data_IF_454293525348
#
_entry.id   IF_454293525348
#
_cell.length_a   1.000
_cell.length_b   1.000
_cell.length_c   1.000
_cell.angle_alpha   90.00
_cell.angle_beta   90.00
_cell.angle_gamma   90.00
#
_symmetry.space_group_name_H-M   'P 1'
#
loop_
_entity.id
_entity.type
_entity.pdbx_description
1 polymer ?
#
# COMPACT_ATOMS: atom_id res chain seq x y z
N UNK A 1 35.72 -21.09 -62.03
CA UNK A 1 34.67 -21.67 -63.26
C UNK A 1 33.48 -22.34 -62.50
N UNK A 2 32.12 -21.65 -62.00
CA UNK A 2 30.97 -22.50 -61.41
C UNK A 2 29.96 -22.47 -62.23
N UNK A 3 29.79 -23.86 -62.72
CA UNK A 3 28.36 -24.49 -63.54
C UNK A 3 27.18 -24.01 -62.61
N UNK A 4 26.37 -23.19 -63.44
CA UNK A 4 24.96 -22.77 -63.36
C UNK A 4 24.21 -24.42 -63.54
N UNK A 5 22.82 -24.70 -62.51
CA UNK A 5 21.94 -25.83 -63.22
C UNK A 5 21.55 -25.67 -64.68
N UNK A 6 21.07 -25.89 -65.62
CA UNK A 6 20.04 -26.12 -66.31
C UNK A 6 18.38 -25.92 -65.86
N UNK A 7 18.32 -24.96 -65.54
CA UNK A 7 16.56 -24.98 -65.49
C UNK A 7 15.71 -25.55 -66.56
N UNK A 8 15.21 -26.91 -66.28
CA UNK A 8 14.38 -27.45 -67.46
C UNK A 8 12.98 -26.83 -67.83
N UNK A 9 12.52 -25.91 -68.75
CA UNK A 9 11.44 -25.63 -68.56
C UNK A 9 10.26 -26.94 -69.41
N UNK A 10 9.58 -27.42 -68.32
CA UNK A 10 8.45 -27.98 -69.06
C UNK A 10 7.09 -27.10 -69.54
N UNK A 11 7.19 -26.95 -70.49
CA UNK A 11 6.22 -26.56 -71.42
C UNK A 11 5.14 -27.18 -71.96
N UNK A 12 4.03 -26.91 -70.84
CA UNK A 12 2.67 -27.61 -70.76
C UNK A 12 1.66 -26.89 -71.89
N UNK A 13 1.91 -26.88 -73.10
CA UNK A 13 0.53 -26.51 -74.18
C UNK A 13 0.01 -27.31 -74.41
N UNK A 14 -0.85 -27.66 -73.61
CA UNK A 14 -2.36 -28.12 -73.54
C UNK A 14 -3.06 -26.73 -73.49
N UNK A 15 -4.37 -27.06 -74.92
CA UNK A 15 -5.56 -26.15 -74.67
C UNK A 15 -6.02 -26.81 -73.96
N UNK A 16 -6.33 -26.35 -72.41
CA UNK A 16 -7.91 -26.84 -71.67
C UNK A 16 -8.87 -26.19 -72.30
N UNK A 17 -9.59 -26.77 -73.11
CA UNK A 17 -10.80 -26.22 -72.89
C UNK A 17 -12.00 -27.02 -71.67
N UNK A 18 -12.53 -25.57 -71.34
CA UNK A 18 -13.42 -26.48 -69.68
C UNK A 18 -14.78 -26.57 -70.62
N UNK A 19 -14.61 -27.32 -70.70
CA UNK A 19 -16.25 -28.42 -71.04
C UNK A 19 -16.59 -28.58 -69.41
N UNK A 20 -17.73 -27.63 -69.26
CA UNK A 20 -18.76 -27.96 -68.04
C UNK A 20 -18.48 -27.72 -66.86
N UNK A 21 -17.59 -27.06 -66.62
CA UNK A 21 -17.53 -26.09 -65.28
C UNK A 21 -19.18 -25.92 -64.60
N UNK A 22 -19.22 -26.95 -63.52
CA UNK A 22 -20.42 -27.35 -62.70
C UNK A 22 -20.29 -25.63 -61.90
N UNK A 23 -20.59 -24.82 -62.46
CA UNK A 23 -20.72 -23.17 -61.23
C UNK A 23 -21.40 -23.54 -60.19
N UNK A 24 -22.66 -24.54 -59.93
CA UNK A 24 -22.61 -25.39 -58.17
C UNK A 24 -21.78 -25.90 -57.91
N UNK A 25 -20.87 -26.21 -58.16
CA UNK A 25 -19.67 -27.30 -57.76
C UNK A 25 -18.67 -25.31 -56.93
N UNK A 26 -18.09 -24.88 -57.52
CA UNK A 26 -17.52 -23.27 -57.37
C UNK A 26 -18.27 -22.82 -56.57
N UNK A 27 -19.71 -22.68 -56.32
CA UNK A 27 -20.68 -21.91 -55.52
C UNK A 27 -20.63 -22.75 -54.19
N UNK A 28 -20.29 -24.10 -54.22
CA UNK A 28 -20.51 -24.58 -53.00
C UNK A 28 -19.07 -24.86 -52.20
N UNK A 29 -18.16 -24.67 -53.06
CA UNK A 29 -16.68 -24.69 -52.71
C UNK A 29 -16.81 -23.32 -51.91
N UNK A 30 -17.25 -22.17 -52.11
CA UNK A 30 -17.39 -21.17 -52.13
C UNK A 30 -18.08 -20.66 -50.26
N UNK A 31 -19.17 -21.75 -50.42
CA UNK A 31 -20.23 -21.43 -49.14
C UNK A 31 -19.05 -22.09 -47.89
N UNK A 32 -18.45 -23.21 -48.18
CA UNK A 32 -18.08 -23.91 -47.45
C UNK A 32 -16.53 -23.42 -47.06
N UNK A 33 -15.93 -22.34 -47.75
CA UNK A 33 -14.84 -22.11 -47.74
C UNK A 33 -15.34 -20.49 -46.48
N UNK A 34 -16.50 -20.14 -46.90
CA UNK A 34 -16.95 -19.07 -45.97
C UNK A 34 -17.85 -19.82 -44.81
N UNK A 35 -18.24 -21.00 -44.79
CA UNK A 35 -18.60 -21.70 -43.36
C UNK A 35 -17.35 -22.04 -42.45
N UNK A 36 -16.17 -22.19 -43.36
CA UNK A 36 -14.96 -22.26 -42.56
C UNK A 36 -14.58 -21.13 -42.20
N UNK A 37 -14.81 -19.84 -42.41
CA UNK A 37 -14.50 -18.89 -41.88
C UNK A 37 -14.92 -18.17 -40.71
N UNK A 38 -15.94 -18.11 -40.87
CA UNK A 38 -17.15 -18.35 -39.97
C UNK A 38 -17.11 -19.18 -38.30
N UNK A 39 -16.92 -20.25 -39.01
CA UNK A 39 -17.08 -21.27 -37.63
C UNK A 39 -15.19 -20.96 -37.40
N UNK A 40 -14.50 -20.68 -37.52
CA UNK A 40 -13.33 -19.99 -37.15
C UNK A 40 -13.29 -18.66 -36.39
N UNK A 41 -13.32 -18.02 -36.83
CA UNK A 41 -14.12 -16.79 -36.52
C UNK A 41 -15.41 -16.72 -34.96
N UNK A 42 -16.05 -17.75 -35.28
CA UNK A 42 -17.13 -17.79 -34.14
C UNK A 42 -16.23 -18.63 -32.91
N UNK A 43 -14.91 -19.62 -33.23
CA UNK A 43 -14.54 -20.23 -32.36
C UNK A 43 -13.44 -19.35 -31.93
N UNK A 44 -12.86 -18.27 -32.45
CA UNK A 44 -11.97 -17.36 -31.51
C UNK A 44 -12.91 -16.57 -30.99
N UNK A 45 -13.64 -16.00 -31.05
CA UNK A 45 -14.78 -14.83 -30.67
C UNK A 45 -15.06 -15.61 -28.90
N UNK A 46 -15.51 -16.71 -29.29
CA UNK A 46 -15.85 -17.56 -27.91
C UNK A 46 -14.74 -17.56 -27.77
N UNK A 47 -13.77 -18.36 -27.86
CA UNK A 47 -12.41 -19.22 -26.85
C UNK A 47 -11.81 -17.81 -26.15
N UNK A 48 -11.42 -16.68 -27.24
CA UNK A 48 -10.49 -15.29 -26.70
C UNK A 48 -10.66 -14.99 -25.04
N UNK A 49 -12.36 -14.95 -24.66
CA UNK A 49 -12.84 -14.20 -23.69
C UNK A 49 -12.42 -15.13 -22.55
N UNK A 50 -12.60 -16.80 -22.56
CA UNK A 50 -12.35 -17.62 -22.21
C UNK A 50 -10.93 -18.00 -21.88
N UNK A 51 -9.95 -17.67 -22.24
CA UNK A 51 -8.61 -18.13 -22.43
C UNK A 51 -8.05 -16.37 -21.09
N UNK A 52 -8.49 -15.05 -21.72
CA UNK A 52 -8.00 -13.60 -21.25
C UNK A 52 -8.33 -13.88 -20.01
N UNK A 53 -9.79 -14.19 -19.34
CA UNK A 53 -10.68 -14.53 -18.54
C UNK A 53 -9.61 -15.97 -17.35
N UNK A 54 -8.93 -16.62 -18.11
CA UNK A 54 -8.13 -18.01 -17.24
C UNK A 54 -6.93 -17.27 -16.94
N UNK A 55 -6.42 -16.31 -17.90
CA UNK A 55 -5.20 -15.74 -17.58
C UNK A 55 -5.22 -14.76 -16.54
N UNK A 56 -6.37 -13.92 -16.64
CA UNK A 56 -6.47 -12.89 -15.36
C UNK A 56 -6.57 -13.20 -14.54
N UNK A 57 -7.51 -14.44 -13.99
CA UNK A 57 -7.20 -14.94 -12.84
C UNK A 57 -6.53 -15.57 -12.47
N UNK A 58 -5.25 -16.44 -13.11
CA UNK A 58 -4.20 -16.55 -12.45
C UNK A 58 -3.56 -16.03 -12.49
N UNK A 59 -2.98 -14.45 -13.10
CA UNK A 59 -2.34 -13.19 -12.80
C UNK A 59 -2.89 -13.23 -11.12
N UNK A 60 -3.75 -12.58 -10.92
CA UNK A 60 -4.46 -12.39 -9.68
C UNK A 60 -3.96 -13.46 -8.38
N UNK A 61 -4.32 -14.86 -9.04
CA UNK A 61 -4.02 -15.69 -7.94
C UNK A 61 -2.27 -15.63 -7.77
N UNK A 62 -2.08 -15.46 -8.35
CA UNK A 62 -0.14 -15.44 -8.96
C UNK A 62 0.13 -14.52 -7.14
N UNK A 63 -0.50 -13.30 -7.49
CA UNK A 63 -0.32 -12.35 -6.07
C UNK A 63 -0.92 -12.86 -4.93
N UNK A 64 -2.12 -13.54 -5.31
CA UNK A 64 -2.53 -14.29 -3.62
C UNK A 64 -1.51 -15.33 -3.16
N UNK A 65 -1.04 -16.05 -4.17
CA UNK A 65 0.14 -16.88 -3.60
C UNK A 65 1.77 -16.33 -3.34
N UNK A 66 1.58 -15.21 -3.60
CA UNK A 66 3.01 -14.34 -3.10
C UNK A 66 3.76 -13.75 -4.16
N UNK A 67 3.40 -14.05 -4.91
CA UNK A 67 4.05 -13.15 -6.26
C UNK A 67 3.98 -11.99 -6.36
N UNK A 68 4.90 -11.36 -6.75
CA UNK A 68 5.18 -9.90 -6.84
C UNK A 68 5.47 -9.18 -5.29
N UNK A 69 6.27 -7.94 -5.16
CA UNK A 69 6.60 -7.10 -3.71
C UNK A 69 5.99 -5.77 -3.72
N UNK A 70 5.59 -5.53 -2.13
CA UNK A 70 5.27 -4.28 -2.16
C UNK A 70 5.68 -3.69 -1.18
N UNK A 71 5.63 -2.19 -1.04
CA UNK A 71 6.30 -1.43 0.37
C UNK A 71 5.36 -1.72 0.84
N UNK A 72 5.41 -2.26 2.54
CA UNK A 72 4.41 -2.27 3.14
C UNK A 72 3.88 -0.84 3.72
N UNK A 73 4.75 0.18 3.61
CA UNK A 73 4.47 1.61 4.25
C UNK A 73 3.92 2.35 3.14
N UNK A 74 4.17 2.50 2.00
CA UNK A 74 3.08 3.06 1.13
C UNK A 74 2.48 2.11 0.19
N UNK A 75 2.45 1.02 0.50
CA UNK A 75 1.52 0.37 -0.63
C UNK A 75 1.70 0.55 -1.96
N UNK A 76 2.98 0.89 -2.37
CA UNK A 76 3.71 1.07 -4.00
C UNK A 76 3.57 -0.15 -4.28
N UNK A 77 3.63 -1.16 -5.62
CA UNK A 77 4.25 -1.67 -6.56
C UNK A 77 5.22 -2.06 -6.91
N UNK A 78 6.65 -2.92 -5.88
CA UNK A 78 7.73 -2.44 -6.38
C UNK A 78 8.13 -3.67 -7.55
N UNK A 79 7.35 -4.88 -7.52
CA UNK A 79 7.50 -5.79 -8.84
C UNK A 79 6.34 -6.14 -8.55
N UNK A 80 6.25 -6.58 -9.88
CA UNK A 80 4.86 -7.17 -10.68
C UNK A 80 5.34 -8.56 -11.29
N UNK A 81 4.60 -9.80 -10.99
CA UNK A 81 4.72 -11.09 -11.35
C UNK A 81 4.15 -10.98 -13.44
N UNK A 82 5.06 -10.84 -13.70
CA UNK A 82 4.83 -10.99 -15.35
C UNK A 82 4.75 -12.16 -16.12
N UNK A 83 3.52 -12.44 -16.98
CA UNK A 83 3.17 -13.57 -17.77
C UNK A 83 4.79 -13.99 -18.82
N UNK A 84 4.70 -14.81 -19.15
CA UNK A 84 5.78 -15.55 -20.20
C UNK A 84 5.33 -14.50 -21.54
N UNK A 85 6.24 -14.15 -22.01
CA UNK A 85 6.21 -13.59 -23.12
C UNK A 85 5.83 -14.27 -24.32
N UNK A 86 4.97 -13.85 -25.18
CA UNK A 86 4.31 -14.15 -26.66
C UNK A 86 2.90 -15.12 -25.96
N UNK A 87 2.74 -15.18 -24.79
CA UNK A 87 1.69 -16.38 -24.69
C UNK A 87 0.08 -15.47 -24.68
N UNK A 88 -0.88 -16.15 -25.37
CA UNK A 88 -1.95 -15.59 -25.23
C UNK A 88 -2.60 -15.34 -24.14
N UNK A 89 -3.30 -14.02 -23.67
CA UNK A 89 -3.59 -13.28 -22.06
C UNK A 89 -2.59 -12.97 -21.75
N UNK A 90 -1.37 -13.16 -21.77
CA UNK A 90 -0.42 -12.46 -21.00
C UNK A 90 -0.28 -11.10 -20.51
N UNK A 91 -1.20 -9.99 -21.52
CA UNK A 91 -1.64 -8.70 -21.15
C UNK A 91 -2.65 -9.17 -20.14
N UNK A 92 -3.90 -9.68 -20.17
CA UNK A 92 -4.62 -9.77 -19.20
C UNK A 92 -4.42 -10.30 -17.83
N UNK A 93 -3.22 -11.10 -17.48
CA UNK A 93 -3.02 -11.69 -16.87
C UNK A 93 -1.58 -10.48 -16.13
N UNK A 94 -0.79 -9.47 -16.76
CA UNK A 94 -0.22 -9.00 -15.97
C UNK A 94 -1.18 -7.62 -15.33
N UNK A 95 -2.11 -7.38 -16.06
CA UNK A 95 -2.69 -6.16 -15.75
C UNK A 95 -3.92 -6.60 -14.69
N UNK A 96 -4.32 -7.87 -14.69
CA UNK A 96 -4.84 -8.38 -12.84
C UNK A 96 -4.02 -8.71 -11.91
N UNK A 97 -2.66 -9.37 -12.07
CA UNK A 97 -1.37 -9.36 -11.33
C UNK A 97 -1.08 -7.59 -10.54
N UNK A 98 -1.29 -6.91 -11.39
CA UNK A 98 -0.68 -5.28 -10.98
C UNK A 98 -2.16 -5.14 -10.52
N UNK A 99 -3.36 -5.23 -10.92
CA UNK A 99 -4.69 -4.48 -9.93
C UNK A 99 -4.80 -5.56 -8.72
N UNK A 100 -4.27 -6.92 -8.39
CA UNK A 100 -4.38 -7.61 -7.63
C UNK A 100 -3.01 -6.84 -5.85
N UNK A 101 -1.84 -6.71 -6.59
CA UNK A 101 -1.00 -6.18 -5.91
C UNK A 101 -1.54 -4.18 -5.47
N UNK A 102 -1.97 -3.93 -6.49
CA UNK A 102 -2.61 -2.48 -5.64
C UNK A 102 -3.45 -2.66 -4.73
N UNK A 103 -4.21 -3.53 -4.60
CA UNK A 103 -5.34 -3.91 -3.56
C UNK A 103 -4.74 -4.21 -2.30
N UNK A 104 -3.62 -5.12 -2.44
CA UNK A 104 -3.07 -5.59 -1.57
C UNK A 104 -1.75 -4.89 -0.84
N UNK A 105 -1.40 -3.98 -1.42
CA UNK A 105 -0.74 -2.53 -1.09
C UNK A 105 -1.14 -2.03 -0.05
N UNK A 106 -2.49 -1.20 -0.99
CA UNK A 106 -3.42 -0.50 -0.07
C UNK A 106 -3.66 -0.92 1.10
N UNK A 107 -4.34 -2.36 1.24
CA UNK A 107 -4.31 -3.04 2.51
C UNK A 107 -3.38 -2.60 3.63
N UNK A 108 -2.06 -3.72 2.89
CA UNK A 108 -0.38 -3.21 3.77
C UNK A 108 -0.83 -1.94 4.09
N UNK A 109 -0.73 -0.74 3.33
CA UNK A 109 -0.35 0.58 3.82
C UNK A 109 -1.52 1.10 5.44
N UNK A 110 -2.90 0.74 4.69
CA UNK A 110 -3.70 1.04 5.55
C UNK A 110 -3.89 0.26 7.10
N UNK A 111 -3.01 -1.30 7.07
CA UNK A 111 -3.18 -1.97 7.87
C UNK A 111 -1.95 -1.34 8.91
N UNK A 112 -0.99 -0.74 8.23
CA UNK A 112 0.47 0.07 8.68
C UNK A 112 0.41 0.94 9.61
N UNK A 113 -0.32 2.29 9.21
CA UNK A 113 -1.05 3.57 9.40
C UNK A 113 -1.82 3.24 10.16
N UNK A 114 -2.78 2.24 10.49
CA UNK A 114 -3.48 1.80 11.58
C UNK A 114 -3.08 1.28 13.10
N UNK A 115 -1.80 0.08 12.46
CA UNK A 115 -1.20 0.08 13.70
C UNK A 115 -0.14 0.83 14.35
N UNK A 116 0.53 1.36 13.41
CA UNK A 116 1.26 2.86 13.67
C UNK A 116 0.28 3.83 14.71
N UNK A 117 -0.79 3.86 14.45
CA UNK A 117 -1.57 5.03 15.53
C UNK A 117 -2.17 4.72 16.39
N UNK A 118 -2.03 3.40 16.44
CA UNK A 118 -2.74 2.55 17.90
C UNK A 118 -1.60 2.72 18.78
N UNK A 119 -0.05 2.52 17.96
CA UNK A 119 1.42 2.83 19.11
C UNK A 119 0.99 4.49 19.21
N UNK A 120 1.18 5.01 18.70
CA UNK A 120 1.31 6.78 18.77
C UNK A 120 0.43 6.91 20.51
N UNK A 121 -0.69 6.16 19.84
CA UNK A 121 -1.62 6.42 21.16
C UNK A 121 -1.58 6.11 22.53
N UNK A 122 -0.87 4.88 22.19
CA UNK A 122 -0.85 4.01 23.52
C UNK A 122 0.14 4.49 24.21
N UNK A 123 1.35 5.39 23.19
CA UNK A 123 2.78 5.59 23.77
C UNK A 123 2.78 6.80 24.50
N UNK A 124 1.65 7.82 23.24
CA UNK A 124 1.60 9.17 24.23
C UNK A 124 1.09 9.40 25.81
N UNK A 125 -0.07 8.42 25.58
CA UNK A 125 -1.37 8.17 26.73
C UNK A 125 0.07 7.51 28.09
N UNK A 126 0.50 6.42 27.86
CA UNK A 126 1.61 6.05 28.41
C UNK A 126 2.81 6.92 29.21
N UNK A 127 3.17 7.82 28.45
CA UNK A 127 4.12 8.90 28.50
C UNK A 127 3.45 9.93 29.80
N UNK A 128 2.15 10.43 29.30
CA UNK A 128 1.53 11.13 30.49
C UNK A 128 0.64 10.71 31.52
N UNK A 129 1.03 9.34 31.46
CA UNK A 129 0.57 8.80 33.06
C UNK A 129 1.84 8.92 33.75
N UNK A 130 3.13 8.49 32.74
CA UNK A 130 4.25 8.56 33.82
C UNK A 130 4.42 9.63 34.50
N UNK A 131 4.72 10.58 33.08
CA UNK A 131 4.63 11.96 34.03
C UNK A 131 4.19 13.10 33.83
N UNK A 132 2.58 12.71 34.96
CA UNK A 132 1.36 13.32 34.81
C UNK A 132 1.78 14.84 35.64
N UNK A 133 2.85 15.46 36.63
CA UNK A 133 3.24 16.54 37.31
C UNK A 133 4.13 16.61 36.98
N UNK A 134 5.21 16.02 35.79
CA UNK A 134 6.29 16.47 35.04
C UNK A 134 6.19 17.03 33.60
N UNK A 135 5.57 18.66 33.15
CA UNK A 135 5.54 18.88 31.94
C UNK A 135 6.98 18.90 30.99
N UNK A 136 8.03 19.15 31.77
CA UNK A 136 9.26 19.09 30.89
C UNK A 136 9.78 17.18 30.97
N UNK A 137 9.88 16.35 31.82
CA UNK A 137 10.04 14.82 31.29
C UNK A 137 8.82 14.61 30.47
N UNK A 138 7.66 14.83 30.10
CA UNK A 138 7.11 14.79 29.27
C UNK A 138 7.04 14.68 28.07
N UNK A 139 7.53 15.99 27.93
CA UNK A 139 7.72 16.76 26.35
C UNK A 139 9.23 15.97 25.99
N UNK A 140 10.02 15.80 27.29
CA UNK A 140 11.09 15.29 26.43
C UNK A 140 10.98 13.71 25.86
N UNK A 141 9.96 12.99 26.92
CA UNK A 141 9.85 11.50 26.49
C UNK A 141 8.83 11.47 24.87
N UNK A 142 8.37 12.88 24.75
CA UNK A 142 7.81 12.63 23.22
C UNK A 142 8.62 12.91 22.13
N UNK A 143 9.37 13.97 22.25
CA UNK A 143 10.60 14.43 21.21
C UNK A 143 11.14 12.96 21.01
N UNK A 144 11.76 12.19 21.98
CA UNK A 144 12.73 11.05 21.79
C UNK A 144 11.50 10.07 21.01
N UNK A 145 10.45 9.89 21.56
CA UNK A 145 9.20 8.87 20.63
C UNK A 145 9.51 9.36 19.24
N UNK A 146 8.99 10.50 18.83
CA UNK A 146 8.67 11.08 17.20
C UNK A 146 10.32 11.12 16.67
N UNK A 147 11.47 11.39 17.21
CA UNK A 147 12.67 11.42 16.80
C UNK A 147 13.07 9.66 16.29
N UNK A 148 12.78 8.66 17.11
CA UNK A 148 13.07 7.55 16.56
C UNK A 148 11.78 7.28 15.90
N UNK A 149 10.12 7.04 15.96
CA UNK A 149 9.25 7.02 15.58
C UNK A 149 9.84 7.47 13.64
N UNK A 150 9.69 8.66 13.31
CA UNK A 150 9.96 9.12 12.19
C UNK A 150 11.55 8.81 11.55
N UNK A 151 12.45 8.29 12.13
CA UNK A 151 14.01 7.65 11.37
C UNK A 151 13.42 5.72 10.90
N UNK A 152 12.50 5.46 11.60
CA UNK A 152 12.18 4.20 10.78
C UNK A 152 11.20 4.73 8.95
N UNK A 153 10.42 5.74 9.02
CA UNK A 153 9.76 5.89 8.39
C UNK A 153 10.53 6.42 6.67
N UNK A 154 10.54 6.20 6.06
CA UNK A 154 11.20 6.16 4.46
C UNK A 154 9.96 7.64 3.75
N UNK A 155 9.16 7.05 3.52
CA UNK A 155 8.42 8.16 2.66
C UNK A 155 8.33 9.57 3.94
N UNK A 156 8.31 10.49 2.81
CA UNK A 156 7.97 12.25 3.35
C UNK A 156 6.36 12.39 3.73
N UNK A 157 5.85 12.47 3.04
CA UNK A 157 4.51 12.01 3.30
C UNK A 157 3.71 11.56 4.81
N UNK A 158 4.14 10.20 4.78
CA UNK A 158 3.85 9.48 5.42
C UNK A 158 4.23 10.04 7.23
N UNK A 159 5.94 10.18 6.87
CA UNK A 159 6.47 10.97 7.85
C UNK A 159 6.03 11.89 8.42
N UNK A 160 4.82 13.16 7.67
CA UNK A 160 4.76 14.52 7.68
C UNK A 160 3.20 14.13 8.96
N UNK A 161 2.60 12.87 8.15
CA UNK A 161 1.25 12.64 9.31
C UNK A 161 1.19 12.37 10.33
N UNK A 162 2.57 11.25 10.42
CA UNK A 162 2.84 10.52 11.58
C UNK A 162 3.38 11.85 12.64
N UNK A 163 3.99 12.80 12.15
CA UNK A 163 4.70 14.04 13.07
C UNK A 163 3.20 14.83 13.34
N UNK A 164 2.32 14.92 12.35
CA UNK A 164 1.59 15.74 13.16
C UNK A 164 0.64 14.74 14.02
N UNK A 165 -0.07 13.94 13.77
CA UNK A 165 -0.38 12.80 15.07
C UNK A 165 -0.17 13.14 16.26
N UNK A 166 1.69 12.40 16.11
CA UNK A 166 1.91 12.59 17.63
C UNK A 166 1.61 13.91 18.55
N UNK A 167 2.41 14.98 17.40
CA UNK A 167 1.99 16.32 18.16
C UNK A 167 0.83 16.68 18.46
N UNK A 168 -0.33 16.32 17.77
CA UNK A 168 -1.66 16.73 17.91
C UNK A 168 -2.12 15.67 19.50
N UNK A 169 -1.67 14.78 19.40
CA UNK A 169 -2.24 14.14 20.66
C UNK A 169 -1.23 14.31 21.75
N UNK A 170 -0.09 14.82 21.31
CA UNK A 170 0.65 15.11 22.59
C UNK A 170 0.51 16.57 23.28
N UNK A 171 0.06 17.34 22.04
CA UNK A 171 -0.67 18.76 22.80
C UNK A 171 -1.44 18.70 23.88
N UNK A 172 -2.80 17.77 23.21
CA UNK A 172 -3.96 17.78 24.75
C UNK A 172 -3.64 16.94 25.82
N UNK A 173 -2.58 16.29 25.74
CA UNK A 173 -1.90 15.53 27.45
C UNK A 173 -1.03 17.01 28.19
N UNK A 174 -0.13 17.30 27.45
CA UNK A 174 0.41 18.27 27.52
C UNK A 174 -0.16 19.76 28.22
N UNK A 175 -0.64 20.13 28.20
CA UNK A 175 -2.21 21.12 28.62
C UNK A 175 -2.58 20.98 29.87
N UNK A 176 -3.20 19.29 29.92
CA UNK A 176 -3.48 18.96 31.47
C UNK A 176 -2.26 18.48 32.64
N UNK A 177 -1.53 18.07 31.87
CA UNK A 177 0.12 17.82 32.49
C UNK A 177 0.74 19.81 33.14
N UNK A 178 0.28 20.43 32.64
CA UNK A 178 0.81 21.75 32.72
C UNK A 178 -0.34 22.07 34.03
N UNK A 179 -1.61 22.09 33.96
CA UNK A 179 -2.65 22.54 34.79
C UNK A 179 -2.22 21.63 36.14
N UNK A 180 -2.33 20.65 35.94
CA UNK A 180 -1.70 19.84 36.99
C UNK A 180 -0.24 19.72 37.67
N UNK A 181 0.20 20.54 37.22
CA UNK A 181 1.61 20.92 37.67
C UNK A 181 1.54 22.54 38.45
N UNK A 182 0.70 23.35 37.88
CA UNK A 182 0.12 24.42 38.68
C UNK A 182 -0.54 24.44 39.35
N UNK A 183 -1.42 23.04 39.84
CA UNK A 183 -2.16 22.81 40.95
C UNK A 183 -1.37 22.19 41.93
N UNK A 184 -0.77 21.39 41.63
CA UNK A 184 0.23 20.94 42.69
C UNK A 184 1.05 21.99 43.43
N UNK A 185 1.62 23.02 42.37
CA UNK A 185 2.82 23.97 42.45
C UNK A 185 2.46 25.19 43.64
N UNK A 186 0.76 25.41 43.37
CA UNK A 186 -0.29 26.41 44.25
C UNK A 186 -0.46 25.83 45.86
N UNK A 187 -0.22 24.43 45.70
CA UNK A 187 -0.58 23.64 46.92
C UNK A 187 0.48 23.44 47.97
N UNK A 188 1.95 23.03 46.94
CA UNK A 188 3.24 23.11 47.62
C UNK A 188 3.42 24.65 48.41
N UNK A 189 3.42 25.62 47.55
CA UNK A 189 3.57 27.29 47.85
C UNK A 189 2.65 27.14 49.56
N UNK A 190 1.47 27.04 49.00
CA UNK A 190 0.11 27.77 50.26
C UNK A 190 1.10 26.41 51.44
N UNK A 191 0.99 25.33 51.25
CA UNK A 191 1.48 24.56 52.58
C UNK A 191 3.20 25.44 53.09
N UNK A 192 3.76 25.85 52.04
CA UNK A 192 5.04 26.31 52.65
C UNK A 192 4.74 27.63 53.44
N UNK A 193 3.80 28.59 53.21
CA UNK A 193 3.42 29.57 53.75
C UNK A 193 2.54 29.56 54.66
N UNK A 194 1.63 27.93 54.74
CA UNK A 194 1.17 27.82 56.16
C UNK A 194 1.84 27.62 57.23
N UNK A 195 2.82 26.78 56.69
CA UNK A 195 4.09 26.05 57.63
C UNK A 195 4.85 27.46 58.20
N UNK A 196 5.35 28.48 57.65
CA UNK A 196 6.20 29.50 58.06
C UNK A 196 5.49 30.27 58.46
N UNK A 197 3.87 30.64 58.67
CA UNK A 197 2.99 31.22 59.84
C UNK A 197 3.25 30.57 61.02
N UNK A 198 2.45 29.24 61.25
CA UNK A 198 2.83 28.17 62.33
C UNK A 198 4.46 28.48 63.48
N UNK A 199 5.31 28.40 62.23
CA UNK A 199 6.33 29.00 63.07
C UNK A 199 6.82 29.94 63.39
N UNK A 200 6.30 30.76 62.92
CA UNK A 200 6.18 32.27 63.44
C UNK A 200 5.61 32.74 64.83
N UNK A 201 4.16 31.47 64.61
CA UNK A 201 3.08 31.48 65.91
C UNK A 201 3.95 31.04 66.83
N UNK A 202 5.08 30.21 66.46
CA UNK A 202 5.44 29.34 67.65
C UNK A 202 6.69 30.05 68.59
N UNK A 203 6.83 31.21 67.30
CA UNK A 203 8.20 31.75 68.28
C UNK A 203 7.73 33.08 68.79
N UNK A 204 6.57 33.70 68.50
CA UNK A 204 5.94 34.60 69.11
C UNK A 204 5.47 34.07 70.71
N UNK A 205 5.09 32.44 70.82
CA UNK A 205 4.34 32.23 72.11
C UNK A 205 5.56 31.95 72.84
N UNK A 206 6.58 31.36 72.26
CA UNK A 206 7.89 31.41 73.22
C UNK A 206 8.40 32.52 73.75
N UNK A 207 8.26 33.95 72.91
CA UNK A 207 8.46 34.67 73.49
C UNK A 207 7.68 35.34 74.68
N UNK A 208 6.62 35.22 74.58
CA UNK A 208 6.12 35.77 75.18
C UNK A 208 5.65 34.64 76.90
N UNK A 209 6.10 33.44 76.76
CA UNK A 209 6.75 32.46 77.73
C UNK A 209 7.85 32.66 78.85
N UNK A 210 8.34 33.50 77.92
CA UNK A 210 9.85 33.68 78.26
C UNK A 210 9.97 35.07 78.76
N UNK A 211 9.07 36.09 78.87
CA UNK A 211 9.19 37.85 79.73
C UNK A 211 8.22 37.96 81.00
#
# INVERSE_FOLDING_TARGET
MARQPRQTRIGFTGKFTPTGVDQTAGAKMRALAGLGQTIGDTAIAIGRPIIEAKAAKAGAQAVEEGAGKIDPQTGEVLEAPEATPGKFGASQYNQAAQQALAIKGRKASNAYLTSLNTEIRDTVENAAVEHAEDPVAFEAAIKLYQESTLATINDVEIKARVNDSIAGRALGHQLKIQEQYNIAEDKRNTDKHLAGLEGSAKSVLQMVDSG
#
